data_IF_743805597308
#
_entry.id   IF_743805597308
#
_cell.length_a   1.000
_cell.length_b   1.000
_cell.length_c   1.000
_cell.angle_alpha   90.00
_cell.angle_beta   90.00
_cell.angle_gamma   90.00
#
_symmetry.space_group_name_H-M   'P 1'
#
loop_
_entity.id
_entity.type
_entity.pdbx_description
1 polymer ?
#
# COMPACT_ATOMS: atom_id res chain seq x y z
N UNK A 1 -9.35 -14.49 11.22
CA UNK A 1 -8.33 -13.78 12.23
C UNK A 1 -6.37 -13.40 11.91
N UNK A 2 -6.27 -14.21 11.17
CA UNK A 2 -5.24 -13.41 10.23
C UNK A 2 -4.98 -12.57 10.06
N UNK A 3 -5.73 -11.91 9.83
CA UNK A 3 -6.00 -9.73 8.70
C UNK A 3 -5.49 -9.27 10.25
N UNK A 4 -6.55 -9.24 11.53
CA UNK A 4 -6.10 -8.21 12.17
C UNK A 4 -4.15 -8.39 12.66
N UNK A 5 -4.16 -9.65 12.93
CA UNK A 5 -2.59 -9.58 13.45
C UNK A 5 -1.94 -8.76 12.26
N UNK A 6 -1.97 -8.66 10.74
CA UNK A 6 -1.18 -8.20 9.68
C UNK A 6 -0.98 -6.50 10.45
N UNK A 7 -1.96 -5.97 11.13
CA UNK A 7 -1.98 -4.70 11.61
C UNK A 7 -1.22 -4.32 12.52
N UNK A 8 -1.17 -5.37 13.53
CA UNK A 8 -0.32 -5.41 15.03
C UNK A 8 1.01 -5.81 15.20
N UNK A 9 1.73 -4.53 15.53
CA UNK A 9 3.56 -4.75 15.62
C UNK A 9 3.80 -5.85 16.46
N UNK A 10 5.27 -6.24 16.67
CA UNK A 10 5.55 -7.41 17.26
C UNK A 10 5.33 -7.50 18.87
N UNK A 11 4.47 -5.84 19.52
CA UNK A 11 3.99 -5.37 20.59
C UNK A 11 3.13 -5.66 20.84
N UNK A 12 2.09 -5.84 20.30
CA UNK A 12 0.66 -5.90 20.40
C UNK A 12 -0.07 -4.95 19.79
N UNK A 13 0.73 -3.42 19.82
CA UNK A 13 0.13 -2.55 19.17
C UNK A 13 -0.16 -2.23 17.66
N UNK A 14 -1.22 -1.97 17.45
CA UNK A 14 -1.69 -1.36 16.10
C UNK A 14 -1.06 -0.01 15.45
N UNK A 15 0.09 -0.58 14.34
CA UNK A 15 0.58 -0.02 13.66
C UNK A 15 -0.06 0.76 12.67
N UNK A 16 -0.06 2.24 13.09
CA UNK A 16 -0.06 3.21 12.13
C UNK A 16 0.17 3.26 10.45
N UNK A 17 1.06 2.90 10.21
CA UNK A 17 2.36 2.80 9.07
C UNK A 17 1.58 1.65 8.50
N UNK A 18 1.09 0.38 8.83
CA UNK A 18 1.00 -1.00 8.34
C UNK A 18 -0.26 -0.83 7.70
N UNK A 19 -1.16 0.25 8.64
CA UNK A 19 -2.60 0.65 7.85
C UNK A 19 -2.46 1.58 7.07
N UNK A 20 -1.15 2.45 7.01
CA UNK A 20 -1.65 3.49 6.27
C UNK A 20 -0.94 2.66 4.70
N UNK A 21 0.27 1.54 4.94
CA UNK A 21 0.43 1.23 3.60
C UNK A 21 -0.71 0.22 3.05
N UNK A 22 -1.57 -0.87 4.34
CA UNK A 22 -2.63 -1.79 3.78
C UNK A 22 -3.23 -0.45 2.60
N UNK A 23 -4.15 0.66 3.23
CA UNK A 23 -4.73 1.60 2.22
C UNK A 23 -4.39 1.84 1.08
N UNK A 24 -2.61 2.31 1.47
CA UNK A 24 -2.39 3.04 0.11
C UNK A 24 -2.69 1.93 -1.18
N UNK A 25 -2.42 0.28 -0.84
CA UNK A 25 -2.13 -1.05 -1.47
C UNK A 25 -3.72 -0.99 -2.32
N UNK A 26 -4.82 -1.08 -1.43
CA UNK A 26 -5.93 -1.20 -1.59
C UNK A 26 -6.45 -0.11 -2.63
N UNK A 27 -6.20 1.66 -2.49
CA UNK A 27 -6.53 2.72 -3.48
C UNK A 27 -6.01 2.19 -4.49
N UNK A 28 -4.56 1.98 -4.76
CA UNK A 28 -3.68 1.68 -5.94
C UNK A 28 -4.90 0.31 -6.94
N UNK A 29 -4.89 -0.52 -5.82
CA UNK A 29 -5.65 -1.54 -7.01
C UNK A 29 -7.09 -1.10 -7.32
N UNK A 30 -7.52 -0.28 -6.52
CA UNK A 30 -9.22 0.10 -7.02
C UNK A 30 -9.00 1.12 -8.56
N UNK A 31 -7.74 1.81 -8.35
CA UNK A 31 -7.73 2.51 -9.47
C UNK A 31 -7.24 2.21 -10.20
N UNK A 32 -6.17 0.95 -10.61
CA UNK A 32 -5.97 -0.05 -11.27
C UNK A 32 -7.21 -0.89 -12.09
N UNK A 33 -7.74 -0.84 -11.10
CA UNK A 33 -9.10 -1.58 -11.53
C UNK A 33 -10.23 -0.80 -12.43
N UNK A 34 -10.64 0.32 -11.76
CA UNK A 34 -11.24 1.49 -12.57
C UNK A 34 -10.61 1.51 -13.72
N UNK A 35 -9.21 1.80 -13.76
CA UNK A 35 -8.42 2.02 -15.28
C UNK A 35 -8.71 0.82 -16.03
N UNK A 36 -8.98 -0.76 -15.84
CA UNK A 36 -8.63 -1.58 -16.31
C UNK A 36 -10.19 -1.93 -17.19
N UNK A 37 -10.99 -1.47 -16.20
CA UNK A 37 -12.86 -2.16 -16.61
C UNK A 37 -13.56 -0.39 -17.57
N UNK A 38 -13.26 0.77 -16.72
CA UNK A 38 -14.00 1.87 -17.26
C UNK A 38 -13.11 2.69 -18.31
N UNK A 39 -11.66 2.85 -18.31
CA UNK A 39 -11.18 3.62 -19.53
C UNK A 39 -11.36 2.59 -21.14
N UNK A 40 -11.39 3.37 -22.26
CA UNK A 40 -11.42 2.76 -23.26
C UNK A 40 -10.22 1.57 -23.83
N UNK A 41 -9.22 1.92 -23.31
CA UNK A 41 -8.08 1.76 -24.05
C UNK A 41 -7.47 0.61 -22.75
N UNK A 42 -7.93 0.39 -21.55
CA UNK A 42 -7.77 -0.37 -20.67
C UNK A 42 -5.63 -0.30 -19.69
N UNK A 43 -5.72 1.13 -20.62
CA UNK A 43 -4.10 1.42 -19.92
C UNK A 43 -4.61 2.02 -18.47
N UNK A 44 -3.18 1.37 -17.61
CA UNK A 44 -3.22 1.95 -16.90
C UNK A 44 -2.24 3.72 -16.10
N UNK A 45 -3.34 4.85 -16.22
CA UNK A 45 -1.85 6.10 -16.42
C UNK A 45 -2.21 6.45 -15.26
N UNK A 46 -1.06 5.93 -13.80
CA UNK A 46 -1.08 6.38 -12.33
C UNK A 46 -0.68 8.08 -12.61
N UNK A 47 -1.36 8.93 -11.74
CA UNK A 47 -0.27 10.26 -11.55
C UNK A 47 0.58 10.31 -10.96
N UNK A 48 1.82 10.96 -11.25
CA UNK A 48 2.90 10.83 -10.28
C UNK A 48 2.84 11.16 -8.86
N UNK A 49 1.68 11.37 -8.16
CA UNK A 49 1.68 11.53 -6.71
C UNK A 49 1.27 10.26 -6.14
N UNK A 50 0.19 9.51 -7.13
CA UNK A 50 0.28 8.00 -6.80
C UNK A 50 1.42 7.53 -6.83
N UNK A 51 1.98 7.16 -8.00
CA UNK A 51 3.60 6.71 -7.98
C UNK A 51 4.52 7.01 -7.12
N UNK A 52 4.54 8.38 -6.59
CA UNK A 52 5.39 8.68 -5.30
C UNK A 52 5.10 8.17 -3.77
N UNK A 53 3.61 7.82 -3.71
CA UNK A 53 2.89 7.13 -2.23
C UNK A 53 3.29 5.86 -2.35
N UNK A 54 3.31 4.88 -4.05
CA UNK A 54 3.35 3.60 -3.83
C UNK A 54 4.98 3.58 -3.74
N UNK A 55 5.79 4.23 -3.95
CA UNK A 55 6.85 4.33 -4.07
C UNK A 55 7.43 4.34 -2.52
N UNK A 56 6.63 5.48 -2.11
CA UNK A 56 7.26 5.79 -0.32
C UNK A 56 6.88 4.76 0.62
N UNK A 57 5.45 4.20 0.14
CA UNK A 57 5.41 2.61 1.07
C UNK A 57 6.23 1.51 1.33
N UNK A 58 6.69 1.41 -0.15
CA UNK A 58 7.41 -0.03 -0.36
C UNK A 58 8.81 0.46 0.37
N UNK A 59 9.60 2.06 -0.05
CA UNK A 59 10.46 2.00 0.55
C UNK A 59 10.62 1.83 1.93
N UNK A 60 9.18 2.46 2.85
CA UNK A 60 9.24 2.63 4.16
C UNK A 60 9.09 1.21 4.65
N UNK A 61 8.47 0.40 4.07
CA UNK A 61 8.79 -1.36 4.02
C UNK A 61 9.79 -1.54 4.65
N UNK A 62 10.64 -1.46 3.19
CA UNK A 62 12.15 -1.59 3.44
C UNK A 62 13.05 -1.89 4.53
N UNK A 63 12.98 0.00 5.23
CA UNK A 63 13.78 0.77 5.89
C UNK A 63 12.80 0.16 7.40
N UNK A 64 11.68 -0.39 7.80
CA UNK A 64 11.10 -1.08 8.77
C UNK A 64 11.69 -2.43 8.78
N UNK A 65 12.04 -2.99 7.92
CA UNK A 65 12.69 -4.63 7.86
C UNK A 65 14.21 -4.50 8.03
N UNK A 66 14.72 -3.02 7.74
CA UNK A 66 16.07 -3.24 8.49
C UNK A 66 16.41 -2.77 9.64
N UNK A 67 15.63 -1.78 10.16
CA UNK A 67 15.70 -1.11 11.19
C UNK A 67 15.37 -2.32 12.57
N UNK A 68 14.57 -3.32 12.29
CA UNK A 68 13.97 -4.43 13.28
C UNK A 68 15.10 -5.58 13.62
N UNK A 69 16.83 -5.01 12.87
CA UNK A 69 17.97 -6.18 13.16
C UNK A 69 18.63 -5.35 14.44
#
# INVERSE_FOLDING_TARGET
MKFLQFFKESNGNYSSARLFAFLVTITTIIDWLHAVFTTSDGIWRPQWQTIGMVLGVLGFKVVQKFKEK
#
